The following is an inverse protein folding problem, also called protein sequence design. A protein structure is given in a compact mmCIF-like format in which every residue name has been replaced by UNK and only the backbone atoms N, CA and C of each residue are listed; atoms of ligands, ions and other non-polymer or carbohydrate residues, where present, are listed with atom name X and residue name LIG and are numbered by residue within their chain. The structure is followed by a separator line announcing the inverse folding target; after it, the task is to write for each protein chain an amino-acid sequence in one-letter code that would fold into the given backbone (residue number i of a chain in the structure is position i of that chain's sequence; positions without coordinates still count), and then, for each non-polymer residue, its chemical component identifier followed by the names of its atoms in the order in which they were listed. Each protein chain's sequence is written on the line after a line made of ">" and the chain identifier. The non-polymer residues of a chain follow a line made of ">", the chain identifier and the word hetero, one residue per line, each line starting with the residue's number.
data_IF_454739826556
#
_entry.id   IF_454739826556
#
_cell.length_a   1.000
_cell.length_b   1.000
_cell.length_c   1.000
_cell.angle_alpha   90.00
_cell.angle_beta   90.00
_cell.angle_gamma   90.00
#
_symmetry.space_group_name_H-M   'P 1'
#
loop_
_entity.id
_entity.type
_entity.pdbx_description
1 polymer ?
#
# COMPACT_ATOMS: atom_id res chain seq x y z
N UNK A 1 36.01 -85.86 38.87
CA UNK A 1 34.55 -85.74 38.44
C UNK A 1 34.89 -86.84 37.22
N UNK A 2 34.09 -87.74 37.24
CA UNK A 2 34.28 -88.54 35.68
C UNK A 2 33.41 -87.97 34.80
N UNK A 3 33.72 -88.16 33.19
CA UNK A 3 32.95 -87.67 32.23
C UNK A 3 32.54 -89.16 32.07
N UNK A 4 31.30 -88.86 31.50
CA UNK A 4 30.79 -90.59 31.50
C UNK A 4 31.25 -91.05 29.87
N UNK A 5 31.31 -92.41 29.83
CA UNK A 5 31.82 -93.27 28.68
C UNK A 5 30.04 -92.81 27.80
N UNK A 6 30.83 -92.32 26.71
CA UNK A 6 28.96 -92.33 25.96
C UNK A 6 29.36 -93.48 24.61
N UNK A 7 28.41 -94.49 24.86
CA UNK A 7 28.82 -95.33 24.12
C UNK A 7 29.33 -95.35 22.53
N UNK A 8 30.48 -95.67 21.77
CA UNK A 8 30.34 -95.85 20.31
C UNK A 8 29.02 -96.07 19.60
N UNK A 9 28.16 -95.17 19.15
CA UNK A 9 27.50 -95.03 18.17
C UNK A 9 28.14 -95.99 16.99
N UNK A 10 28.04 -97.40 16.53
CA UNK A 10 28.03 -98.05 15.30
C UNK A 10 27.48 -97.00 13.90
N UNK A 11 28.53 -97.19 13.53
CA UNK A 11 28.63 -95.63 11.94
C UNK A 11 27.41 -96.66 11.45
N UNK A 12 26.15 -95.54 11.31
CA UNK A 12 25.00 -96.09 10.46
C UNK A 12 25.00 -96.47 9.33
N UNK A 13 25.45 -97.78 8.71
CA UNK A 13 25.77 -98.57 7.32
C UNK A 13 24.50 -97.76 6.64
N UNK A 14 24.79 -97.11 5.59
CA UNK A 14 23.67 -96.21 4.83
C UNK A 14 22.90 -97.55 4.01
N UNK A 15 22.09 -98.32 4.23
CA UNK A 15 21.43 -99.27 3.85
C UNK A 15 20.80 -98.75 1.79
N UNK A 16 21.57 -99.41 1.21
CA UNK A 16 20.76 -99.11 -0.06
C UNK A 16 19.80 -99.73 -0.25
N UNK A 17 18.63 -99.00 -1.32
CA UNK A 17 17.63 -99.45 -1.66
C UNK A 17 18.05 -100.69 -3.01
N UNK A 18 17.28 -101.57 -2.97
CA UNK A 18 17.03 -102.96 -3.82
C UNK A 18 16.23 -102.55 -4.80
N UNK A 19 16.25 -102.99 -6.27
CA UNK A 19 15.62 -103.14 -7.18
C UNK A 19 15.18 -104.97 -7.14
N UNK A 20 14.51 -104.98 -8.66
CA UNK A 20 14.53 -106.38 -9.20
C UNK A 20 15.72 -107.34 -8.82
N UNK A 21 16.71 -106.61 -9.83
CA UNK A 21 17.98 -107.42 -9.87
C UNK A 21 19.09 -106.11 -8.97
N UNK A 22 19.14 -106.35 -7.88
CA UNK A 22 20.23 -105.65 -7.16
C UNK A 22 19.74 -104.35 -6.30
N UNK A 23 21.04 -103.69 -6.09
CA UNK A 23 21.38 -102.59 -5.25
C UNK A 23 20.80 -101.38 -6.50
N UNK A 24 20.00 -100.23 -6.25
CA UNK A 24 19.84 -98.93 -6.99
C UNK A 24 20.97 -98.53 -7.26
N UNK A 25 21.60 -98.31 -8.61
CA UNK A 25 23.19 -97.63 -8.72
C UNK A 25 23.35 -96.52 -9.01
N UNK A 26 22.08 -96.21 -9.38
CA UNK A 26 22.02 -94.38 -8.81
C UNK A 26 22.35 -94.15 -7.27
N UNK A 27 21.62 -94.43 -6.49
CA UNK A 27 21.35 -94.59 -5.00
C UNK A 27 23.14 -94.51 -4.74
N UNK A 28 23.88 -95.80 -5.13
CA UNK A 28 25.21 -96.70 -4.79
C UNK A 28 26.26 -95.43 -5.55
N UNK A 29 26.19 -94.70 -6.44
CA UNK A 29 26.84 -93.89 -7.50
C UNK A 29 26.77 -92.59 -6.30
N UNK A 30 25.48 -91.74 -6.36
CA UNK A 30 25.41 -90.69 -5.31
C UNK A 30 26.33 -90.89 -4.12
N UNK A 31 25.98 -91.97 -3.43
CA UNK A 31 26.69 -92.33 -2.07
C UNK A 31 28.25 -92.41 -2.15
N UNK A 32 28.80 -93.35 -3.09
CA UNK A 32 29.87 -93.20 -2.89
C UNK A 32 30.71 -92.11 -3.78
N UNK A 33 30.03 -91.32 -4.48
CA UNK A 33 30.44 -89.66 -4.63
C UNK A 33 30.66 -89.12 -3.58
N UNK A 34 29.47 -88.94 -2.78
CA UNK A 34 29.31 -88.07 -1.34
C UNK A 34 30.54 -88.49 -0.46
N UNK A 35 30.66 -89.93 -0.29
CA UNK A 35 32.05 -90.21 0.75
C UNK A 35 33.40 -90.04 -0.15
N UNK A 36 33.58 -90.17 -1.19
CA UNK A 36 34.99 -89.90 -2.01
C UNK A 36 35.00 -88.24 -1.78
N UNK A 37 34.04 -87.60 -1.68
CA UNK A 37 33.85 -85.82 -1.34
C UNK A 37 33.96 -85.58 0.13
N UNK A 38 33.89 -86.52 0.93
CA UNK A 38 34.15 -86.65 2.36
C UNK A 38 35.20 -86.94 2.70
N UNK A 39 36.20 -88.07 2.36
CA UNK A 39 37.08 -88.41 2.40
C UNK A 39 37.89 -87.35 1.61
N UNK A 40 38.25 -86.86 0.68
CA UNK A 40 39.12 -85.76 0.38
C UNK A 40 38.85 -84.78 0.95
N UNK A 41 37.83 -84.16 1.66
CA UNK A 41 37.58 -83.30 2.89
C UNK A 41 37.94 -83.48 3.99
N UNK A 42 37.87 -84.76 4.50
CA UNK A 42 38.87 -85.60 5.56
C UNK A 42 40.33 -84.97 5.64
N UNK A 43 40.48 -85.70 4.61
CA UNK A 43 42.24 -85.90 3.89
C UNK A 43 42.53 -84.07 3.56
N UNK A 44 42.06 -83.32 3.35
CA UNK A 44 42.80 -81.76 3.25
C UNK A 44 42.60 -81.70 4.64
N UNK A 45 41.45 -81.43 5.86
CA UNK A 45 41.59 -81.14 7.04
C UNK A 45 42.89 -81.92 7.80
N UNK A 46 43.32 -83.24 7.98
CA UNK A 46 44.04 -83.97 8.07
C UNK A 46 45.43 -83.16 7.74
N UNK A 47 45.29 -82.97 6.35
CA UNK A 47 46.71 -82.23 5.88
C UNK A 47 47.19 -81.03 6.17
N UNK A 48 45.87 -79.93 6.77
CA UNK A 48 46.02 -78.94 7.46
C UNK A 48 46.10 -79.10 8.73
N UNK A 49 45.58 -79.48 9.87
CA UNK A 49 46.34 -79.74 10.74
C UNK A 49 47.52 -80.47 10.97
N UNK A 50 48.06 -81.36 10.34
CA UNK A 50 49.61 -82.32 10.30
C UNK A 50 50.24 -80.55 9.71
N UNK A 51 50.09 -80.06 9.11
CA UNK A 51 50.87 -78.29 9.26
C UNK A 51 50.66 -77.81 10.20
N UNK A 52 49.99 -77.59 10.73
CA UNK A 52 49.60 -76.50 11.82
C UNK A 52 50.65 -77.40 12.88
N UNK A 53 50.06 -78.74 13.30
CA UNK A 53 51.41 -79.22 14.09
C UNK A 53 53.03 -79.39 14.23
N UNK A 54 53.03 -79.26 12.62
CA UNK A 54 54.30 -78.90 12.56
C UNK A 54 54.73 -77.20 12.79
N UNK A 55 54.18 -76.98 12.75
CA UNK A 55 54.32 -74.98 12.71
C UNK A 55 54.52 -75.14 14.51
N UNK A 56 53.56 -75.21 15.07
CA UNK A 56 53.52 -75.59 16.47
C UNK A 56 54.44 -76.01 16.88
N UNK A 57 54.95 -77.14 16.31
CA UNK A 57 56.66 -78.24 16.46
C UNK A 57 57.43 -77.03 16.64
N UNK A 58 57.61 -76.33 15.24
CA UNK A 58 58.87 -75.69 15.35
C UNK A 58 58.69 -74.27 16.50
N UNK A 59 58.11 -73.83 16.54
CA UNK A 59 57.51 -72.39 17.42
C UNK A 59 57.55 -72.84 18.84
N UNK A 60 57.03 -74.50 19.25
CA UNK A 60 57.62 -75.00 20.26
C UNK A 60 59.30 -74.92 21.27
N UNK A 61 59.38 -75.60 19.59
CA UNK A 61 61.05 -75.93 19.67
C UNK A 61 62.02 -74.79 20.11
N UNK A 62 61.53 -73.47 19.31
CA UNK A 62 61.97 -72.26 19.07
C UNK A 62 62.23 -71.66 20.33
N UNK A 63 60.87 -71.91 20.90
CA UNK A 63 60.50 -70.99 22.49
C UNK A 63 60.91 -72.01 23.44
N UNK A 64 61.43 -73.02 23.76
CA UNK A 64 62.07 -74.01 24.61
C UNK A 64 63.63 -73.60 24.57
N UNK A 65 64.24 -73.37 23.20
CA UNK A 65 65.24 -72.61 22.94
C UNK A 65 65.42 -71.69 23.71
N UNK A 66 65.00 -70.47 23.48
CA UNK A 66 65.19 -69.03 23.61
C UNK A 66 64.78 -69.25 25.94
N UNK A 67 63.99 -70.45 26.02
CA UNK A 67 64.20 -70.41 27.44
C UNK A 67 64.90 -70.61 27.77
N UNK A 68 65.54 -71.57 27.74
CA UNK A 68 67.26 -72.41 27.88
C UNK A 68 67.83 -71.64 27.84
N UNK A 69 68.19 -71.14 26.95
CA UNK A 69 68.98 -69.57 26.81
C UNK A 69 68.84 -68.45 27.76
N UNK A 70 67.76 -68.16 27.64
CA UNK A 70 67.70 -66.69 28.81
C UNK A 70 67.64 -67.44 30.50
N UNK A 71 67.46 -68.89 30.00
CA UNK A 71 67.59 -69.04 32.37
C UNK A 71 69.11 -69.22 31.73
N UNK A 72 69.52 -69.73 30.96
CA UNK A 72 71.06 -70.05 31.26
C UNK A 72 71.93 -68.35 31.60
N UNK A 73 71.30 -67.25 30.79
CA UNK A 73 71.69 -65.91 30.98
C UNK A 73 71.46 -65.42 31.95
N UNK A 74 70.20 -65.69 33.01
CA UNK A 74 70.10 -65.38 34.17
C UNK A 74 70.56 -66.16 35.00
N UNK A 75 71.08 -67.47 34.82
CA UNK A 75 72.04 -68.10 36.27
C UNK A 75 73.08 -67.27 36.35
N UNK A 76 73.98 -66.92 35.23
CA UNK A 76 75.33 -66.57 35.02
C UNK A 76 75.22 -64.75 35.82
N UNK A 77 73.83 -64.36 35.18
CA UNK A 77 73.66 -62.85 36.10
C UNK A 77 73.54 -63.23 37.79
N UNK A 78 73.06 -64.55 38.18
CA UNK A 78 72.72 -64.72 39.48
C UNK A 78 73.81 -65.43 40.56
N UNK A 79 74.93 -66.27 39.84
CA UNK A 79 76.19 -66.71 40.56
C UNK A 79 77.09 -65.71 40.34
N UNK A 80 77.21 -64.94 39.07
CA UNK A 80 78.24 -64.07 38.90
C UNK A 80 78.01 -62.29 38.82
N UNK A 81 77.06 -61.68 39.49
CA UNK A 81 76.37 -60.25 39.47
C UNK A 81 77.77 -59.21 38.66
N UNK A 82 78.81 -59.51 39.38
CA UNK A 82 79.86 -58.54 39.17
C UNK A 82 80.75 -59.09 37.83
N UNK A 83 80.71 -60.07 37.35
CA UNK A 83 81.55 -60.51 36.16
C UNK A 83 80.70 -59.77 35.16
N UNK A 84 82.03 -59.67 34.11
CA UNK A 84 81.57 -58.99 32.74
C UNK A 84 80.37 -59.16 31.76
N UNK A 85 80.20 -60.57 32.25
CA UNK A 85 78.92 -61.19 31.85
C UNK A 85 77.52 -60.91 32.04
N UNK A 86 78.03 -60.83 33.42
CA UNK A 86 76.65 -60.37 33.88
C UNK A 86 76.05 -58.75 33.42
N UNK A 87 77.16 -57.94 33.73
CA UNK A 87 77.07 -56.73 33.58
C UNK A 87 76.35 -56.09 32.09
N UNK A 88 77.27 -57.14 30.85
CA UNK A 88 76.55 -56.88 29.46
C UNK A 88 75.35 -57.56 28.83
N UNK A 89 74.93 -58.19 29.70
CA UNK A 89 72.90 -58.34 30.03
C UNK A 89 72.41 -57.49 30.77
N UNK A 90 73.11 -57.17 31.99
CA UNK A 90 72.37 -56.29 32.74
C UNK A 90 72.08 -54.62 31.53
N UNK A 91 73.25 -54.60 31.02
CA UNK A 91 72.99 -53.09 29.89
C UNK A 91 72.42 -53.43 28.82
N UNK A 92 71.95 -54.50 28.39
CA UNK A 92 71.21 -55.18 27.39
C UNK A 92 69.38 -55.10 27.61
N UNK A 93 69.16 -55.40 29.00
CA UNK A 93 68.12 -55.24 29.61
C UNK A 93 67.72 -53.87 29.95
N UNK A 94 68.86 -53.07 30.40
CA UNK A 94 68.60 -51.81 30.29
C UNK A 94 68.36 -51.02 29.30
N UNK A 95 68.99 -51.15 27.76
CA UNK A 95 68.37 -50.87 26.56
C UNK A 95 67.15 -51.02 26.23
N UNK A 96 67.04 -52.14 26.54
CA UNK A 96 65.91 -52.58 26.08
C UNK A 96 64.17 -52.06 27.43
N UNK A 97 64.78 -51.79 28.22
CA UNK A 97 63.69 -51.13 28.75
C UNK A 97 63.64 -50.06 28.49
N UNK A 98 64.48 -48.70 28.24
CA UNK A 98 64.70 -47.70 27.47
C UNK A 98 63.85 -47.60 26.33
N UNK A 99 63.70 -48.39 25.36
CA UNK A 99 63.70 -48.71 24.48
C UNK A 99 61.67 -48.71 24.39
N UNK A 100 61.63 -49.77 25.56
CA UNK A 100 59.92 -49.77 25.44
C UNK A 100 59.61 -48.57 26.43
N UNK A 101 60.64 -48.17 27.10
CA UNK A 101 59.82 -46.43 27.86
C UNK A 101 60.13 -45.36 26.60
N UNK A 102 60.93 -45.23 25.79
CA UNK A 102 60.52 -44.48 24.52
C UNK A 102 59.39 -44.63 23.52
N UNK A 103 59.26 -46.17 23.81
CA UNK A 103 57.94 -46.31 22.66
C UNK A 103 56.49 -46.37 23.34
N UNK A 104 56.39 -46.53 24.89
CA UNK A 104 55.37 -45.74 25.86
C UNK A 104 55.20 -43.74 25.68
N UNK A 105 56.43 -43.55 25.92
CA UNK A 105 56.62 -42.27 25.97
C UNK A 105 56.38 -41.58 24.62
N UNK A 106 56.08 -41.96 22.98
CA UNK A 106 55.55 -41.45 21.94
C UNK A 106 54.55 -41.63 22.12
N UNK A 107 53.87 -42.80 22.24
CA UNK A 107 52.76 -43.14 22.22
C UNK A 107 51.60 -42.30 23.13
N UNK A 108 51.99 -42.19 24.43
CA UNK A 108 51.43 -41.47 25.42
C UNK A 108 51.38 -39.68 24.37
N UNK A 109 52.74 -39.40 24.09
CA UNK A 109 52.30 -38.28 23.55
C UNK A 109 51.81 -37.60 22.09
N UNK A 110 51.68 -39.00 21.42
CA UNK A 110 50.64 -39.06 20.08
C UNK A 110 49.15 -39.17 20.54
N UNK A 111 48.91 -40.14 21.69
CA UNK A 111 47.65 -39.65 22.42
C UNK A 111 47.06 -38.42 22.75
N UNK A 112 47.87 -37.80 23.53
CA UNK A 112 48.00 -36.07 24.16
C UNK A 112 48.05 -35.22 22.85
N UNK A 113 48.51 -35.60 22.27
CA UNK A 113 48.06 -35.08 20.78
C UNK A 113 47.32 -34.52 19.64
N UNK A 114 46.51 -35.92 19.49
CA UNK A 114 45.59 -36.20 19.09
C UNK A 114 44.11 -36.00 20.13
N UNK A 115 44.41 -36.29 21.86
CA UNK A 115 43.38 -35.22 22.44
C UNK A 115 43.10 -33.87 22.46
N UNK A 116 44.46 -33.22 22.32
CA UNK A 116 44.27 -31.66 21.93
C UNK A 116 44.05 -31.22 20.62
N UNK A 117 44.15 -31.99 19.56
CA UNK A 117 43.50 -31.69 18.66
C UNK A 117 42.16 -31.93 18.47
N UNK A 118 41.72 -32.91 19.08
CA UNK A 118 40.39 -33.54 19.12
C UNK A 118 39.48 -32.27 20.08
N UNK A 119 39.95 -31.88 21.17
CA UNK A 119 39.80 -30.88 21.69
C UNK A 119 39.54 -29.46 21.02
N UNK A 120 40.69 -29.02 20.72
CA UNK A 120 40.61 -27.59 19.92
C UNK A 120 39.37 -27.59 18.68
N UNK A 121 39.29 -28.69 17.73
CA UNK A 121 38.79 -28.61 16.37
C UNK A 121 37.04 -29.22 17.41
N UNK A 122 36.80 -29.47 18.38
CA UNK A 122 35.61 -29.88 18.86
C UNK A 122 34.85 -28.01 19.18
N UNK A 123 35.87 -27.55 20.12
CA UNK A 123 35.65 -25.91 20.58
C UNK A 123 35.30 -25.12 19.34
N UNK A 124 36.65 -25.87 18.11
CA UNK A 124 36.17 -24.86 17.00
C UNK A 124 34.88 -24.93 16.33
N UNK A 125 33.96 -25.76 16.05
CA UNK A 125 32.99 -26.33 15.64
C UNK A 125 31.92 -25.90 16.73
N UNK A 126 31.79 -25.43 18.18
CA UNK A 126 30.99 -25.54 19.08
C UNK A 126 31.00 -24.12 18.83
N UNK A 127 32.18 -22.89 18.54
CA UNK A 127 32.17 -21.39 18.24
C UNK A 127 31.57 -21.60 17.26
N UNK A 128 31.72 -22.08 16.24
CA UNK A 128 30.96 -21.83 14.75
C UNK A 128 29.99 -22.18 15.06
N UNK A 129 29.25 -23.44 15.58
CA UNK A 129 27.53 -23.28 15.58
C UNK A 129 26.76 -21.95 16.35
N UNK A 130 27.64 -21.67 17.53
CA UNK A 130 27.12 -20.53 18.90
C UNK A 130 27.09 -19.26 17.79
N UNK A 131 28.30 -19.10 16.69
CA UNK A 131 27.91 -17.97 15.79
C UNK A 131 27.25 -17.86 14.91
N UNK A 132 26.90 -18.83 14.50
CA UNK A 132 25.69 -19.30 13.43
C UNK A 132 24.33 -19.25 13.80
N UNK A 133 24.45 -19.61 14.82
CA UNK A 133 22.80 -19.81 15.80
C UNK A 133 22.50 -18.02 16.23
N UNK A 134 23.59 -17.41 16.58
CA UNK A 134 23.12 -16.21 17.11
C UNK A 134 23.01 -15.22 15.75
N UNK A 135 23.86 -15.70 14.26
CA UNK A 135 23.76 -14.54 13.22
C UNK A 135 22.17 -14.84 12.98
N UNK A 136 21.51 -16.49 12.76
CA UNK A 136 20.13 -16.17 12.92
C UNK A 136 19.19 -15.77 13.72
N UNK A 137 19.48 -15.47 14.16
CA UNK A 137 18.86 -14.81 15.38
C UNK A 137 18.39 -13.58 15.10
N UNK A 138 19.93 -13.07 15.07
CA UNK A 138 20.04 -11.49 14.46
C UNK A 138 18.88 -11.10 13.33
N UNK A 139 19.54 -11.97 11.88
CA UNK A 139 18.81 -11.95 11.06
C UNK A 139 16.79 -12.06 11.16
N UNK A 140 16.47 -12.92 11.98
CA UNK A 140 15.28 -13.21 12.11
C UNK A 140 14.47 -11.65 12.69
N UNK A 141 15.45 -11.65 14.41
CA UNK A 141 15.12 -9.95 14.97
C UNK A 141 14.81 -8.59 14.06
N UNK A 142 15.97 -8.39 12.88
CA UNK A 142 16.20 -7.90 11.95
C UNK A 142 15.02 -7.84 11.02
N UNK A 143 14.35 -9.24 10.55
CA UNK A 143 13.74 -8.82 9.83
C UNK A 143 11.91 -8.26 9.89
N UNK A 144 11.61 -8.87 11.47
CA UNK A 144 10.66 -8.88 12.15
C UNK A 144 10.58 -7.58 12.46
N UNK A 145 11.22 -7.04 12.88
CA UNK A 145 11.86 -5.38 13.27
C UNK A 145 11.66 -4.80 11.73
N UNK A 146 12.26 -4.84 10.62
CA UNK A 146 11.42 -4.51 9.07
C UNK A 146 10.48 -4.77 8.96
N UNK A 147 9.78 -5.88 9.24
CA UNK A 147 8.07 -5.95 9.29
C UNK A 147 7.69 -5.01 10.26
N UNK A 148 7.63 -5.02 11.42
CA UNK A 148 6.87 -3.97 11.67
C UNK A 148 7.08 -2.34 11.68
N UNK A 149 8.35 -1.91 11.12
CA UNK A 149 8.59 -0.28 11.00
C UNK A 149 7.72 -0.65 9.33
N UNK A 150 7.45 -1.70 8.65
CA UNK A 150 7.11 -1.50 7.49
C UNK A 150 5.14 -1.36 6.99
N UNK A 151 4.90 -1.96 8.62
CA UNK A 151 3.85 -1.96 8.87
C UNK A 151 3.02 -1.18 9.37
N UNK A 152 3.75 -0.27 10.28
CA UNK A 152 3.80 1.60 11.12
C UNK A 152 3.62 2.45 10.09
N UNK A 153 4.67 2.12 8.98
CA UNK A 153 5.13 3.15 7.70
C UNK A 153 3.30 3.16 6.88
N UNK A 154 3.03 1.91 6.79
CA UNK A 154 2.35 1.91 6.50
C UNK A 154 0.68 2.51 7.14
N UNK A 155 0.69 1.98 8.31
CA UNK A 155 -0.96 2.47 8.90
C UNK A 155 -0.35 4.08 9.02
N UNK A 156 0.72 4.94 9.35
CA UNK A 156 0.92 5.80 8.99
C UNK A 156 0.50 6.65 7.80
N UNK A 157 0.64 6.07 6.66
CA UNK A 157 0.76 6.92 5.49
C UNK A 157 -0.94 7.07 5.32
N UNK A 158 -1.82 5.74 6.00
CA UNK A 158 -3.06 5.35 5.16
C UNK A 158 -3.94 6.49 6.35
N UNK A 159 -3.12 6.48 7.57
CA UNK A 159 -3.91 7.68 8.39
C UNK A 159 -3.72 9.14 7.87
N UNK A 160 -2.06 9.88 7.36
CA UNK A 160 -2.48 11.11 6.89
C UNK A 160 -3.24 11.15 5.75
N UNK A 161 -3.20 10.22 4.76
CA UNK A 161 -4.16 9.94 3.67
C UNK A 161 -5.47 10.18 3.86
N UNK A 162 -6.07 9.40 5.07
CA UNK A 162 -7.35 9.91 5.38
C UNK A 162 -7.55 10.91 6.04
N UNK A 163 -6.58 11.58 7.11
CA UNK A 163 -6.58 13.20 7.31
C UNK A 163 -6.55 14.23 6.22
N UNK A 164 -5.42 13.83 5.29
CA UNK A 164 -6.14 14.63 4.13
C UNK A 164 -7.11 14.92 3.30
N UNK A 165 -7.40 13.51 3.16
CA UNK A 165 -8.90 13.81 2.23
C UNK A 165 -9.88 14.22 2.96
N UNK A 166 -10.36 13.83 4.57
CA UNK A 166 -10.85 14.51 5.72
C UNK A 166 -11.00 16.09 5.89
N UNK A 167 -9.35 16.40 5.52
CA UNK A 167 -9.08 18.01 5.67
C UNK A 167 -9.93 18.43 4.48
N UNK A 168 -9.53 18.09 3.11
CA UNK A 168 -9.81 18.29 1.73
C UNK A 168 -11.23 18.56 1.59
N UNK A 169 -12.07 17.28 1.97
CA UNK A 169 -13.39 17.48 2.18
C UNK A 169 -14.12 18.67 3.17
N UNK A 170 -13.62 18.93 3.98
CA UNK A 170 -14.25 19.99 4.74
C UNK A 170 -14.24 21.33 4.03
N UNK A 171 -12.50 21.39 3.58
CA UNK A 171 -12.59 22.82 2.58
C UNK A 171 -13.18 22.82 1.87
N UNK A 172 -13.78 21.96 0.95
CA UNK A 172 -14.47 22.00 -0.20
C UNK A 172 -15.82 22.31 0.27
N UNK A 173 -16.45 21.83 1.40
CA UNK A 173 -17.54 22.12 1.93
C UNK A 173 -17.84 23.25 2.17
N UNK A 174 -17.03 23.97 3.27
CA UNK A 174 -16.74 25.07 3.65
C UNK A 174 -16.15 26.41 2.40
N UNK A 175 -16.07 26.05 1.18
CA UNK A 175 -16.12 26.67 0.22
C UNK A 175 -17.22 26.69 -0.75
N UNK A 176 -17.76 25.68 -0.84
CA UNK A 176 -19.50 25.76 -1.24
C UNK A 176 -20.24 26.38 -0.13
N UNK A 177 -20.49 26.35 0.67
CA UNK A 177 -21.33 27.16 1.40
C UNK A 177 -20.84 28.29 1.93
N UNK A 178 -20.04 28.87 1.33
CA UNK A 178 -19.29 30.20 1.50
C UNK A 178 -19.55 31.03 0.04
N UNK A 179 -19.29 30.25 -1.27
CA UNK A 179 -20.14 30.24 -2.51
C UNK A 179 -21.63 30.59 -2.38
N UNK A 180 -22.34 29.22 -1.98
CA UNK A 180 -23.79 29.69 -1.52
C UNK A 180 -23.93 30.78 -0.92
N UNK A 181 -23.45 31.21 0.01
CA UNK A 181 -24.15 32.79 1.09
C UNK A 181 -23.83 33.73 0.10
N UNK A 182 -22.75 33.64 -0.18
CA UNK A 182 -23.03 34.74 -1.26
C UNK A 182 -23.32 35.20 -2.19
N UNK A 183 -23.86 33.71 -3.13
CA UNK A 183 -24.63 33.79 -4.12
C UNK A 183 -26.47 34.14 -4.10
N UNK A 184 -26.42 34.30 -2.32
CA UNK A 184 -27.93 34.34 -1.66
C UNK A 184 -27.52 35.46 -1.71
N UNK A 185 -26.55 36.40 -1.09
CA UNK A 185 -26.62 37.53 -1.07
C UNK A 185 -26.89 38.58 -1.98
N UNK A 186 -25.92 37.84 -2.96
CA UNK A 186 -26.21 38.85 -4.06
C UNK A 186 -27.58 38.50 -4.94
N UNK A 187 -28.08 37.71 -4.95
CA UNK A 187 -30.06 37.34 -5.32
C UNK A 187 -30.76 38.46 -4.18
N UNK A 188 -30.61 38.40 -2.81
CA UNK A 188 -31.29 39.38 -2.34
C UNK A 188 -30.83 41.17 -2.26
N UNK A 189 -29.60 41.13 -2.88
CA UNK A 189 -29.03 42.76 -3.06
C UNK A 189 -29.77 43.28 -4.28
N UNK A 190 -29.51 42.05 -5.29
CA UNK A 190 -30.44 42.28 -7.03
C UNK A 190 -31.98 42.79 -6.32
N UNK A 191 -32.49 41.60 -5.50
CA UNK A 191 -33.99 41.61 -5.46
C UNK A 191 -34.51 43.27 -5.01
N UNK A 192 -33.47 43.40 -4.01
CA UNK A 192 -33.72 44.56 -3.18
C UNK A 192 -33.55 45.95 -3.92
N UNK A 193 -32.46 45.97 -4.72
CA UNK A 193 -32.28 47.04 -5.67
C UNK A 193 -33.70 47.04 -7.13
N UNK A 194 -34.21 45.92 -7.37
CA UNK A 194 -35.02 46.12 -8.51
C UNK A 194 -36.28 46.55 -7.27
N UNK A 195 -36.69 45.91 -6.32
CA UNK A 195 -37.96 46.51 -5.82
C UNK A 195 -37.76 48.21 -5.00
N UNK A 196 -36.61 48.56 -4.91
CA UNK A 196 -35.95 50.07 -4.32
C UNK A 196 -36.74 50.96 -5.86
N UNK A 197 -36.14 50.31 -7.37
CA UNK A 197 -36.49 51.04 -8.59
C UNK A 197 -37.76 51.00 -9.05
N UNK A 198 -38.31 49.71 -8.88
CA UNK A 198 -39.87 49.81 -8.89
C UNK A 198 -40.71 50.99 -7.76
N UNK A 199 -40.07 50.71 -6.81
CA UNK A 199 -40.70 52.23 -5.56
C UNK A 199 -40.71 52.76 -6.37
N UNK A 200 -39.65 53.76 -6.86
CA UNK A 200 -39.16 55.02 -7.77
C UNK A 200 -39.97 55.50 -8.40
N UNK A 201 -39.56 54.25 -9.62
CA UNK A 201 -40.94 54.20 -10.70
C UNK A 201 -41.93 54.35 -10.36
N UNK A 202 -42.85 53.72 -9.66
CA UNK A 202 -44.22 53.95 -9.10
C UNK A 202 -44.58 55.34 -8.35
N UNK A 203 -43.47 55.78 -7.80
CA UNK A 203 -43.47 57.37 -6.83
C UNK A 203 -43.54 57.97 -8.14
N UNK A 204 -42.51 58.45 -9.18
CA UNK A 204 -42.53 59.18 -9.71
C UNK A 204 -43.38 59.00 -10.57
N UNK A 205 -44.79 58.18 -11.05
CA UNK A 205 -45.88 57.87 -12.21
C UNK A 205 -46.58 58.34 -10.90
N UNK A 206 -46.84 58.05 -9.97
CA UNK A 206 -47.66 58.61 -9.24
C UNK A 206 -47.93 60.00 -9.04
N UNK A 207 -46.80 60.56 -8.75
CA UNK A 207 -46.09 62.62 -8.83
C UNK A 207 -46.35 62.83 -10.41
N UNK A 208 -46.25 62.30 -11.20
CA UNK A 208 -46.18 62.37 -12.44
C UNK A 208 -47.59 62.61 -13.40
N UNK A 209 -48.46 61.94 -12.32
CA UNK A 209 -49.81 61.52 -12.51
C UNK A 209 -50.89 62.67 -11.75
N UNK A 210 -50.51 62.77 -10.72
CA UNK A 210 -50.82 64.11 -9.80
C UNK A 210 -50.71 65.18 -10.33
N UNK A 211 -49.57 66.01 -11.14
CA UNK A 211 -49.29 66.94 -11.75
C UNK A 211 -49.85 66.63 -12.88
N UNK A 212 -49.81 66.40 -13.84
CA UNK A 212 -50.95 65.71 -15.08
C UNK A 212 -52.06 66.11 -14.53
N UNK A 213 -52.81 65.35 -13.59
CA UNK A 213 -54.27 66.18 -13.32
C UNK A 213 -54.63 67.25 -12.77
N UNK A 214 -53.54 67.90 -12.36
CA UNK A 214 -53.46 69.13 -11.27
C UNK A 214 -53.12 70.20 -12.85
N UNK A 215 -52.62 69.78 -13.49
CA UNK A 215 -52.44 70.75 -14.79
C UNK A 215 -53.90 70.63 -16.14
N UNK A 216 -54.35 69.62 -16.04
CA UNK A 216 -55.37 69.04 -16.74
C UNK A 216 -56.50 69.44 -15.61
N UNK A 217 -56.74 69.85 -14.47
CA UNK A 217 -57.84 70.64 -13.43
C UNK A 217 -57.52 72.20 -13.83
N UNK A 218 -56.27 72.32 -13.42
CA UNK A 218 -55.97 74.03 -14.06
C UNK A 218 -56.90 74.67 -15.15
N UNK A 219 -56.15 74.05 -16.64
CA UNK A 219 -56.72 74.15 -17.48
C UNK A 219 -58.18 74.16 -17.77
N UNK A 220 -58.92 73.38 -17.30
CA UNK A 220 -60.55 72.59 -16.91
C UNK A 220 -61.02 74.41 -16.08
N UNK A 221 -60.77 74.43 -15.13
CA UNK A 221 -60.83 75.58 -14.72
C UNK A 221 -60.31 77.42 -15.27
N UNK A 222 -59.44 77.52 -15.84
CA UNK A 222 -58.75 78.87 -16.51
C UNK A 222 -59.97 78.50 -18.18
N UNK A 223 -60.37 77.43 -18.58
CA UNK A 223 -61.22 77.20 -19.66
C UNK A 223 -62.56 77.70 -19.06
N UNK A 224 -62.76 76.79 -17.81
CA UNK A 224 -64.58 77.69 -17.64
C UNK A 224 -64.55 79.52 -17.14
N UNK A 225 -63.44 79.36 -16.44
CA UNK A 225 -63.57 81.12 -16.22
C UNK A 225 -64.06 81.86 -17.51
N UNK A 226 -62.97 81.09 -18.62
CA UNK A 226 -63.07 81.92 -20.30
C UNK A 226 -64.13 82.25 -20.95
N UNK A 227 -64.92 80.48 -20.34
CA UNK A 227 -66.06 80.67 -20.72
C UNK A 227 -67.32 81.16 -20.23
N UNK A 228 -66.91 82.02 -19.18
CA UNK A 228 -67.68 82.41 -17.81
C UNK A 228 -67.54 84.06 -18.49
N UNK A 229 -66.18 84.36 -18.70
CA UNK A 229 -65.84 85.88 -18.73
C UNK A 229 -65.94 86.15 -20.85
N UNK A 230 -66.45 85.11 -21.82
CA UNK A 230 -67.03 85.26 -22.54
C UNK A 230 -68.78 85.22 -22.51
N UNK A 231 -69.10 84.43 -21.77
CA UNK A 231 -70.51 84.94 -21.55
C UNK A 231 -70.78 86.00 -21.13
N UNK A 232 -70.11 86.49 -20.19
CA UNK A 232 -70.51 87.99 -19.35
C UNK A 232 -69.88 89.00 -20.65
N UNK A 233 -69.41 88.83 -21.74
CA UNK A 233 -68.96 89.88 -22.24
C UNK A 233 -70.05 89.69 -23.91
N UNK A 234 -70.61 88.54 -24.09
CA UNK A 234 -71.62 88.65 -24.90
C UNK A 234 -72.74 88.98 -24.30
N UNK A 235 -73.47 89.08 -22.67
CA UNK A 235 -74.31 89.86 -21.92
C UNK A 235 -74.45 91.25 -22.16
N UNK A 236 -73.13 91.60 -21.92
CA UNK A 236 -72.66 92.68 -21.78
C UNK A 236 -73.14 93.36 -23.10
N UNK A 237 -72.86 92.78 -24.44
CA UNK A 237 -72.90 92.90 -25.36
C UNK A 237 -74.24 92.94 -25.82
N UNK A 238 -74.87 91.95 -25.47
CA UNK A 238 -76.37 92.22 -25.39
C UNK A 238 -77.25 93.35 -24.78
N UNK A 239 -76.53 93.78 -23.22
CA UNK A 239 -77.26 94.81 -22.58
C UNK A 239 -76.68 96.47 -23.04
N UNK A 240 -75.14 96.16 -24.64
CA UNK A 240 -74.91 97.15 -25.03
C UNK A 240 -76.00 97.78 -25.96
N UNK A 241 -76.28 96.34 -26.37
CA UNK A 241 -77.09 96.29 -28.10
C UNK A 241 -78.55 96.94 -27.96
N UNK A 242 -78.87 96.31 -26.22
CA UNK A 242 -80.65 96.57 -25.93
C UNK A 242 -80.62 97.94 -25.56
N UNK A 243 -79.27 98.39 -25.02
CA UNK A 243 -79.04 99.88 -24.57
C UNK A 243 -79.08 100.93 -25.71
N UNK A 244 -78.42 100.36 -26.76
CA UNK A 244 -78.05 101.31 -27.85
C UNK A 244 -79.59 101.38 -28.88
N UNK A 245 -80.18 99.94 -28.89
CA UNK A 245 -81.72 99.93 -29.01
C UNK A 245 -82.49 101.00 -28.39
N UNK A 246 -82.78 101.08 -27.49
CA UNK A 246 -83.18 101.78 -26.35
C UNK A 246 -83.10 103.32 -26.35
N UNK A 247 -81.61 103.45 -26.52
CA UNK A 247 -81.56 104.96 -27.05
C UNK A 247 -81.57 105.51 -28.31
N UNK A 248 -81.53 104.52 -29.72
CA UNK A 248 -82.28 104.55 -31.14
C UNK A 248 -83.61 104.97 -30.75
N UNK A 249 -84.42 104.16 -30.18
CA UNK A 249 -85.67 104.34 -29.99
C UNK A 249 -86.24 105.23 -29.41
N UNK A 250 -85.37 105.66 -28.04
CA UNK A 250 -85.40 107.06 -27.45
C UNK A 250 -85.10 108.34 -28.30
N UNK A 251 -83.52 108.44 -29.43
CA UNK A 251 -83.57 109.12 -30.24
C UNK A 251 -84.40 109.21 -31.68
N UNK A 252 -85.48 108.17 -31.84
CA UNK A 252 -86.28 107.98 -32.60
C UNK A 252 -87.83 108.52 -32.54
N UNK A 253 -87.89 108.47 -31.07
CA UNK A 253 -89.14 109.44 -30.46
C UNK A 253 -88.73 110.65 -30.01
N UNK A 254 -87.46 111.34 -29.83
CA UNK A 254 -87.45 112.72 -30.06
C UNK A 254 -87.06 112.93 -31.08
N UNK A 255 -86.80 112.16 -32.64
CA UNK A 255 -86.91 112.60 -34.11
C UNK A 255 -88.57 112.59 -34.31
N UNK A 256 -89.35 112.22 -33.56
CA UNK A 256 -90.72 112.03 -33.81
C UNK A 256 -91.26 113.50 -33.04
N UNK A 257 -90.96 113.67 -32.15
CA UNK A 257 -91.37 114.60 -31.29
C UNK A 257 -90.53 115.95 -32.21
N UNK A 258 -89.69 116.30 -32.66
CA UNK A 258 -89.00 116.90 -33.66
C UNK A 258 -88.94 116.64 -34.88
N UNK A 259 -89.67 116.75 -36.05
CA UNK A 259 -90.18 116.21 -37.21
C UNK A 259 -88.62 117.04 -38.13
N UNK A 260 -87.51 116.14 -38.45
CA UNK A 260 -87.19 116.25 -39.64
C UNK A 260 -86.54 115.00 -40.48
N UNK A 261 -86.83 115.19 -41.39
CA UNK A 261 -87.11 113.83 -42.11
C UNK A 261 -85.61 113.40 -43.05
N UNK A 262 -85.37 112.08 -42.93
CA UNK A 262 -84.81 111.12 -43.69
C UNK A 262 -83.44 111.64 -44.82
N UNK A 263 -82.32 111.51 -44.70
CA UNK A 263 -81.65 110.51 -45.74
C UNK A 263 -80.24 109.42 -45.27
N UNK A 264 -80.75 108.60 -45.98
CA UNK A 264 -79.52 107.34 -45.48
C UNK A 264 -79.48 106.34 -46.59
N UNK A 265 -78.81 106.09 -47.28
CA UNK A 265 -78.36 105.00 -48.27
C UNK A 265 -77.46 105.27 -48.97
N UNK A 266 -76.10 103.75 -49.02
CA UNK A 266 -76.06 102.30 -48.36
C UNK A 266 -74.88 102.23 -49.63
N UNK A 267 -74.16 101.86 -48.99
CA UNK A 267 -73.14 100.08 -49.20
C UNK A 267 -71.61 100.64 -48.86
N UNK A 268 -71.10 99.32 -48.04
CA UNK A 268 -70.99 97.87 -48.54
C UNK A 268 -69.37 98.12 -49.03
N UNK A 269 -68.68 96.71 -48.30
CA UNK A 269 -67.10 96.06 -49.07
C UNK A 269 -66.59 96.44 -48.47
N UNK A 270 -65.65 95.61 -47.87
CA UNK A 270 -64.85 94.96 -48.20
C UNK A 270 -63.32 93.46 -47.44
N UNK A 271 -63.07 92.40 -47.10
CA UNK A 271 -62.07 91.37 -47.18
C UNK A 271 -61.20 91.55 -46.32
N UNK A 272 -60.78 90.33 -45.60
CA UNK A 272 -60.38 89.64 -45.57
C UNK A 272 -58.70 89.78 -46.71
N UNK A 273 -58.21 88.62 -46.21
CA UNK A 273 -57.02 87.99 -45.35
C UNK A 273 -55.26 87.72 -45.85
N UNK A 274 -54.34 87.21 -44.83
CA UNK A 274 -53.08 86.76 -45.47
C UNK A 274 -52.76 86.35 -44.03
N UNK A 275 -52.16 85.30 -43.77
CA UNK A 275 -51.72 84.20 -44.43
C UNK A 275 -50.05 84.94 -44.53
N UNK A 276 -48.99 83.96 -44.26
CA UNK A 276 -48.45 82.64 -44.53
C UNK A 276 -46.88 82.77 -43.64
N UNK A 277 -46.05 81.33 -44.06
CA UNK A 277 -44.86 81.03 -43.77
C UNK A 277 -44.69 80.86 -41.94
N UNK A 278 -43.92 79.54 -41.65
CA UNK A 278 -43.53 78.55 -42.58
C UNK A 278 -41.98 78.14 -42.27
N UNK A 279 -42.16 77.53 -42.10
CA UNK A 279 -40.53 76.63 -41.95
C UNK A 279 -39.50 76.78 -40.89
N UNK A 280 -38.59 76.14 -41.19
CA UNK A 280 -38.29 74.79 -41.02
C UNK A 280 -37.63 74.29 -40.15
N UNK A 281 -37.13 72.65 -39.73
CA UNK A 281 -35.43 72.04 -40.33
C UNK A 281 -34.66 72.81 -39.44
N UNK A 282 -33.49 71.81 -38.91
CA UNK A 282 -33.54 70.34 -38.63
C UNK A 282 -32.08 70.29 -37.66
N UNK A 283 -31.89 69.17 -36.99
CA UNK A 283 -30.57 68.47 -37.54
C UNK A 283 -29.45 69.21 -36.45
N UNK A 284 -28.44 68.19 -35.68
CA UNK A 284 -28.29 66.82 -35.94
C UNK A 284 -26.90 66.81 -35.11
N UNK A 285 -26.60 65.55 -34.48
CA UNK A 285 -25.63 64.89 -34.09
C UNK A 285 -25.12 65.24 -32.97
N UNK A 286 -24.70 64.47 -31.68
CA UNK A 286 -23.59 63.35 -31.64
C UNK A 286 -21.94 63.67 -31.28
N UNK A 287 -21.42 63.01 -30.12
CA UNK A 287 -20.64 62.21 -29.84
C UNK A 287 -20.30 61.40 -28.57
N UNK A 288 -19.87 60.18 -28.75
CA UNK A 288 -19.25 59.52 -27.86
C UNK A 288 -18.28 59.99 -26.83
N UNK A 289 -18.05 58.75 -25.99
CA UNK A 289 -16.54 58.41 -25.33
C UNK A 289 -16.21 59.07 -24.16
N UNK A 290 -15.51 58.43 -23.07
CA UNK A 290 -14.70 57.42 -22.64
C UNK A 290 -15.16 57.07 -21.10
N UNK A 291 -14.82 56.21 -20.59
CA UNK A 291 -14.82 55.67 -19.05
C UNK A 291 -12.92 55.62 -18.51
N UNK A 292 -13.08 55.47 -17.02
CA UNK A 292 -11.92 55.58 -16.11
C UNK A 292 -12.35 54.10 -15.09
#
# INVERSE_FOLDING_TARGET
>A
MAAADTPDQAPNTPQFATTLRGYNQQQVDETLKKLADEVKTANRSRDEAMNSVAELTKALNYAQQELAETKAGLSRMVNDPAGPAAMTERVQTMMRLAEEEIAELRTKAEEDADSTRSAADAYAEKTREEARAEAERLDKEAEERRKQLDEEAARRRTEAEKDTEEALAAKRKETEDGLAARQQETEEAIAASKAESDRVIAEQEAAAQEKAAGLVADAERQLAEAEQQRTQALDLRQQVTDRLAATNAAVQQAMQAFGVGADQQAAAESAEPSEEGEGAESAAASKSKQPA
#
